data_IF_002274879791
#
_entry.id   IF_002274879791
#
_cell.length_a   1.000
_cell.length_b   1.000
_cell.length_c   1.000
_cell.angle_alpha   90.00
_cell.angle_beta   90.00
_cell.angle_gamma   90.00
#
_symmetry.space_group_name_H-M   'P 1'
#
loop_
_entity.id
_entity.type
_entity.pdbx_description
1 polymer ?
#
# COMPACT_ATOMS: atom_id res chain seq x y z
N UNK A 1 0.75 -3.39 21.29
CA UNK A 1 1.06 -2.50 20.29
C UNK A 1 0.02 -2.54 19.23
N UNK A 2 -0.19 -1.81 18.61
CA UNK A 2 -1.83 -1.46 17.46
C UNK A 2 -0.78 -1.56 16.53
N UNK A 3 -0.84 -2.67 15.73
CA UNK A 3 0.10 -3.26 14.19
C UNK A 3 -0.91 -2.23 13.20
N UNK A 4 -0.36 -0.98 12.82
CA UNK A 4 -1.26 -0.36 11.30
C UNK A 4 -0.51 -1.14 10.32
N UNK A 5 -1.18 -1.26 9.23
CA UNK A 5 -1.28 -1.32 8.21
C UNK A 5 -1.39 -0.32 7.09
N UNK A 6 -0.44 -0.78 6.26
CA UNK A 6 -0.35 0.50 4.96
C UNK A 6 -1.00 -0.27 3.95
N UNK A 7 -1.95 0.44 3.05
CA UNK A 7 -2.63 0.73 2.15
C UNK A 7 -2.09 1.08 1.16
N UNK A 8 -1.51 0.27 -0.07
CA UNK A 8 -1.14 1.31 -1.51
C UNK A 8 -1.98 0.84 -2.69
N UNK A 9 -2.54 1.78 -2.77
CA UNK A 9 -2.97 2.13 -4.48
C UNK A 9 -2.35 2.53 -5.77
N UNK A 10 -2.03 1.82 -6.47
CA UNK A 10 -0.91 1.83 -7.51
C UNK A 10 -1.88 1.96 -9.06
N UNK A 11 -2.36 3.05 -9.07
CA UNK A 11 -3.13 3.59 -10.58
C UNK A 11 -1.83 3.71 -11.53
N UNK A 12 -1.62 2.86 -12.58
CA UNK A 12 -1.15 3.21 -14.10
C UNK A 12 -2.23 4.05 -15.04
N UNK A 13 -1.80 4.96 -15.89
CA UNK A 13 -2.10 5.64 -16.86
C UNK A 13 -2.81 4.89 -17.56
N UNK A 14 -3.79 4.64 -18.01
CA UNK A 14 -4.48 4.52 -19.13
C UNK A 14 -5.07 2.81 -18.62
N UNK A 15 -4.42 1.92 -17.78
CA UNK A 15 -4.69 0.84 -17.04
C UNK A 15 -6.28 1.08 -16.51
N UNK A 16 -7.27 0.55 -16.97
CA UNK A 16 -8.85 0.48 -15.88
C UNK A 16 -8.76 0.11 -14.67
N UNK A 17 -7.74 -0.40 -13.51
CA UNK A 17 -7.63 -0.91 -12.42
C UNK A 17 -6.56 -0.23 -12.15
N UNK A 18 -6.54 0.27 -10.74
CA UNK A 18 -5.37 0.36 -9.82
C UNK A 18 -5.33 -1.14 -9.31
N UNK A 19 -3.73 -1.22 -9.45
CA UNK A 19 -3.05 -2.09 -8.18
C UNK A 19 -3.51 -1.94 -6.89
N UNK A 20 -3.41 -2.89 -5.66
CA UNK A 20 -4.10 -2.68 -4.40
C UNK A 20 -3.30 -3.66 -3.87
N UNK A 21 -1.98 -3.05 -2.97
CA UNK A 21 -0.99 -4.40 -2.06
C UNK A 21 -1.35 -3.21 -0.35
N UNK A 22 -1.65 -4.24 0.81
CA UNK A 22 -1.90 -3.95 1.78
C UNK A 22 -0.33 -4.76 2.34
N UNK A 23 0.34 -4.29 3.24
CA UNK A 23 1.59 -4.50 3.81
C UNK A 23 0.88 -4.06 5.18
N UNK A 24 1.25 -5.66 6.03
CA UNK A 24 1.35 -5.59 7.24
C UNK A 24 2.20 -5.88 7.89
N UNK A 25 3.86 -4.85 8.22
CA UNK A 25 5.02 -4.84 9.08
C UNK A 25 5.06 -4.49 10.33
N UNK A 26 5.51 -5.61 11.15
CA UNK A 26 6.38 -5.70 12.70
C UNK A 26 6.15 -4.33 13.06
N UNK A 27 7.29 -3.50 12.13
CA UNK A 27 7.42 -2.46 12.43
C UNK A 27 6.22 -0.98 12.42
N UNK A 28 5.19 -1.24 11.60
CA UNK A 28 3.82 -0.15 11.46
C UNK A 28 3.75 -0.59 13.11
N UNK A 29 4.41 0.01 14.26
CA UNK A 29 3.91 0.44 15.48
C UNK A 29 3.14 2.05 15.79
N UNK A 30 3.70 2.92 14.93
CA UNK A 30 2.64 4.48 14.90
C UNK A 30 2.77 5.22 13.03
N UNK A 31 1.81 5.51 13.02
CA UNK A 31 1.69 6.57 11.43
C UNK A 31 2.86 6.85 11.17
N UNK A 32 3.68 7.69 11.82
CA UNK A 32 4.94 8.04 11.71
C UNK A 32 6.09 6.68 11.04
N UNK A 33 6.09 5.81 11.50
CA UNK A 33 6.90 4.44 11.29
C UNK A 33 6.41 3.92 10.46
N UNK A 34 4.93 3.93 9.83
CA UNK A 34 4.36 3.42 8.37
C UNK A 34 4.35 4.51 7.19
N UNK A 35 3.98 5.50 7.38
CA UNK A 35 4.61 6.74 6.66
C UNK A 35 6.04 6.62 6.27
N UNK A 36 7.26 6.37 6.97
CA UNK A 36 8.29 6.42 6.63
C UNK A 36 9.06 5.03 5.72
N UNK A 37 8.27 4.14 5.56
CA UNK A 37 8.39 3.19 4.62
C UNK A 37 7.63 2.86 3.20
N UNK A 38 7.14 4.20 3.24
CA UNK A 38 6.35 4.63 1.68
C UNK A 38 7.30 4.62 0.70
N UNK A 39 8.21 5.32 0.57
CA UNK A 39 8.83 5.57 -0.20
C UNK A 39 9.66 4.20 -0.92
N UNK A 40 10.19 3.29 -0.02
CA UNK A 40 10.81 2.53 -0.30
C UNK A 40 9.86 1.62 -0.70
N UNK A 41 8.88 1.02 -0.49
CA UNK A 41 7.76 0.60 -0.96
C UNK A 41 7.24 0.49 -2.09
N UNK A 42 6.87 2.14 -2.77
CA UNK A 42 6.51 2.50 -3.48
C UNK A 42 7.26 2.55 -4.64
N UNK A 43 8.87 3.02 -4.39
CA UNK A 43 9.80 2.38 -5.30
C UNK A 43 10.05 1.04 -5.78
N UNK A 44 9.73 0.21 -4.56
CA UNK A 44 10.14 -1.54 -5.26
C UNK A 44 8.48 -1.45 -6.20
N UNK A 45 7.05 -1.35 -6.09
CA UNK A 45 6.28 -1.79 -6.86
C UNK A 45 6.30 -0.93 -8.25
N UNK A 46 6.90 0.26 -8.31
CA UNK A 46 7.57 1.47 -9.35
C UNK A 46 8.03 0.18 -10.09
N UNK A 47 9.18 -0.13 -9.22
CA UNK A 47 10.82 -1.48 -10.05
C UNK A 47 10.09 -2.20 -10.89
N UNK A 48 8.83 -3.21 -10.30
CA UNK A 48 8.10 -4.36 -10.10
C UNK A 48 6.88 -3.95 -11.79
N UNK A 49 6.21 -2.86 -11.55
CA UNK A 49 5.55 -2.29 -12.80
C UNK A 49 6.29 -2.52 -13.76
N UNK A 50 7.32 -1.38 -13.73
CA UNK A 50 8.70 -1.39 -14.99
C UNK A 50 9.25 -2.64 -15.28
N UNK A 51 9.44 -3.58 -14.79
CA UNK A 51 9.31 -4.96 -15.60
C UNK A 51 8.23 -5.32 -16.66
N UNK A 52 6.77 -4.80 -16.44
CA UNK A 52 5.77 -5.41 -17.42
C UNK A 52 5.83 -4.20 -18.14
N UNK A 53 6.29 -5.22 -19.92
CA UNK A 53 6.52 -4.24 -21.17
C UNK A 53 5.31 -3.23 -21.50
N UNK A 54 4.51 -3.65 -21.20
CA UNK A 54 2.85 -3.40 -21.72
C UNK A 54 2.44 -1.84 -20.73
N UNK A 55 3.40 -1.65 -19.67
CA UNK A 55 3.38 -0.34 -18.42
C UNK A 55 4.57 0.39 -18.66
N UNK A 56 5.12 -0.05 -19.93
CA UNK A 56 6.86 0.67 -19.80
C UNK A 56 6.33 2.40 -20.71
N UNK A 57 6.82 3.45 -19.51
CA UNK A 57 6.89 5.13 -20.08
C UNK A 57 5.59 5.09 -19.26
N UNK A 58 4.97 4.34 -18.87
CA UNK A 58 3.52 5.10 -18.48
C UNK A 58 3.75 5.60 -17.22
N UNK A 59 3.25 7.00 -16.88
CA UNK A 59 2.85 7.39 -15.64
C UNK A 59 2.19 6.55 -14.38
N UNK A 60 2.67 6.17 -13.54
CA UNK A 60 2.34 5.49 -12.05
C UNK A 60 1.84 6.75 -10.43
N UNK A 61 0.63 6.35 -10.46
CA UNK A 61 0.23 7.68 -9.22
C UNK A 61 0.13 6.26 -8.17
N UNK A 62 0.47 6.90 -6.72
CA UNK A 62 0.36 6.15 -5.67
C UNK A 62 -0.81 6.65 -4.58
N UNK A 63 -1.60 6.20 -4.05
CA UNK A 63 -2.16 6.73 -3.38
C UNK A 63 -1.71 5.39 -1.91
N UNK A 64 -1.83 6.58 -0.85
CA UNK A 64 -0.98 5.66 0.25
C UNK A 64 -1.27 6.17 1.38
N UNK A 65 -2.42 5.39 2.22
CA UNK A 65 -2.82 5.02 3.29
C UNK A 65 -2.20 4.12 4.73
N UNK A 66 -2.02 4.92 5.97
CA UNK A 66 -1.59 3.96 6.63
C UNK A 66 -2.83 3.67 7.85
N UNK A 67 -3.39 2.57 8.14
CA UNK A 67 -4.43 2.50 9.21
C UNK A 67 -4.50 1.80 10.28
N UNK A 68 -4.64 1.73 11.35
CA UNK A 68 -4.92 1.22 12.83
C UNK A 68 -5.61 -0.20 12.31
N UNK A 69 -5.73 -1.40 13.02
CA UNK A 69 -6.31 -2.31 13.01
C UNK A 69 -8.07 -1.75 12.87
N UNK A 70 -8.09 -0.79 13.73
CA UNK A 70 -9.95 -0.35 13.88
C UNK A 70 -10.59 -0.28 12.86
N UNK A 71 -9.12 0.90 12.34
CA UNK A 71 -9.83 2.01 11.13
C UNK A 71 -9.67 0.76 9.87
N UNK A 72 -9.29 -0.49 9.49
CA UNK A 72 -9.04 -1.30 8.45
C UNK A 72 -10.83 -1.90 9.18
N UNK A 73 -10.84 -2.35 10.24
CA UNK A 73 -12.20 -2.87 10.61
C UNK A 73 -13.25 -1.83 10.17
N UNK A 74 -13.27 -0.64 10.87
CA UNK A 74 -14.49 0.05 10.57
C UNK A 74 -14.64 0.70 9.10
N UNK A 75 -13.51 0.72 8.32
CA UNK A 75 -13.65 0.98 6.81
C UNK A 75 -13.99 0.37 5.63
N UNK A 76 -13.38 -0.98 6.13
CA UNK A 76 -13.34 -1.87 5.24
C UNK A 76 -13.64 -3.14 5.97
N UNK A 77 -14.13 -3.21 6.72
CA UNK A 77 -14.63 -4.56 7.59
C UNK A 77 -13.53 -5.65 7.41
N UNK A 78 -12.21 -5.07 7.22
CA UNK A 78 -10.83 -6.21 7.28
C UNK A 78 -10.61 -6.36 9.21
N UNK A 79 -11.57 -7.29 9.74
CA UNK A 79 -10.62 -7.61 10.87
C UNK A 79 -9.95 -8.49 10.75
N UNK A 80 -8.68 -7.70 10.94
CA UNK A 80 -6.93 -8.63 10.88
C UNK A 80 -7.23 -9.77 11.50
N UNK A 81 -7.37 -11.03 11.23
CA UNK A 81 -7.83 -12.62 11.70
C UNK A 81 -6.27 -12.58 12.55
N UNK A 82 -5.21 -11.66 13.67
CA UNK A 82 -4.81 -12.36 14.45
C UNK A 82 -5.14 -12.83 15.19
N UNK A 83 -5.25 -14.30 15.82
CA UNK A 83 -5.29 -15.06 16.60
C UNK A 83 -4.35 -15.08 17.29
#
# INVERSE_FOLDING_TARGET
>A
MDAFTMIILACVTGEPSCTTARVADAQFTSVEACEARVDAITASMTKELGQRLELKGREVTYDVSCMSRQQLQDNFGIADRSA
#
